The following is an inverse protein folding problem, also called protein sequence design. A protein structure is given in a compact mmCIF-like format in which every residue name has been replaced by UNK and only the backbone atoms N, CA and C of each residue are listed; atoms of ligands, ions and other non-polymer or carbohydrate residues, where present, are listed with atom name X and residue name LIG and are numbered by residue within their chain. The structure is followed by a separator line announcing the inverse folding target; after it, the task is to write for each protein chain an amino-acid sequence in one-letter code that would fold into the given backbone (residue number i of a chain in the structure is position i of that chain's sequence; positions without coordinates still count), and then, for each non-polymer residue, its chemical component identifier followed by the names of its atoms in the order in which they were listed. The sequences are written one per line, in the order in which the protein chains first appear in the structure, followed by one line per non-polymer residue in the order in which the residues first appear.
data_IF_940904730030
#
_entry.id   IF_940904730030
#
_cell.length_a   1.000
_cell.length_b   1.000
_cell.length_c   1.000
_cell.angle_alpha   90.00
_cell.angle_beta   90.00
_cell.angle_gamma   90.00
#
_symmetry.space_group_name_H-M   'P 1'
#
loop_
_entity.id
_entity.type
_entity.pdbx_description
1 polymer ?
#
# COMPACT_ATOMS: atom_id res chain seq x y z
N UNK A 1 -11.06 -21.46 -7.54
CA UNK A 1 -10.02 -22.08 -7.86
C UNK A 1 -8.36 -22.01 -7.00
N UNK A 2 -8.75 -21.23 -5.99
CA UNK A 2 -7.16 -22.00 -4.63
C UNK A 2 -6.53 -20.05 -5.18
N UNK A 3 -7.02 -19.32 -5.50
CA UNK A 3 -5.65 -18.52 -5.71
C UNK A 3 -6.00 -17.04 -4.81
N UNK A 4 -6.87 -17.13 -4.05
CA UNK A 4 -7.43 -16.02 -2.70
C UNK A 4 -8.25 -15.03 -3.34
N UNK A 5 -8.58 -15.18 -4.55
CA UNK A 5 -9.76 -13.71 -5.13
C UNK A 5 -10.96 -14.37 -4.85
N UNK A 6 -11.68 -13.72 -5.17
CA UNK A 6 -13.02 -13.93 -5.54
C UNK A 6 -13.39 -13.87 -6.90
N UNK A 7 -14.14 -15.18 -7.23
CA UNK A 7 -14.40 -15.73 -8.70
C UNK A 7 -15.70 -14.48 -9.00
N UNK A 8 -15.48 -14.14 -10.41
CA UNK A 8 -17.03 -13.49 -11.30
C UNK A 8 -16.56 -12.21 -10.98
N UNK A 9 -15.78 -11.26 -10.05
CA UNK A 9 -15.84 -9.70 -9.94
C UNK A 9 -14.18 -9.11 -10.86
N UNK A 10 -14.67 -8.15 -11.40
CA UNK A 10 -13.75 -7.40 -12.52
C UNK A 10 -13.90 -5.88 -11.34
N UNK A 11 -12.86 -5.38 -11.08
CA UNK A 11 -11.64 -6.28 -10.75
C UNK A 11 -11.42 -6.97 -9.78
N UNK A 12 -10.50 -8.05 -10.30
CA UNK A 12 -10.80 -8.99 -9.14
C UNK A 12 -10.14 -8.54 -7.53
N UNK A 13 -11.07 -9.03 -6.50
CA UNK A 13 -10.83 -8.82 -4.79
C UNK A 13 -10.28 -9.93 -4.30
N UNK A 14 -9.52 -9.49 -3.55
CA UNK A 14 -8.33 -10.41 -3.00
C UNK A 14 -9.54 -10.86 -1.53
N UNK A 15 -9.18 -11.74 -1.40
CA UNK A 15 -10.53 -12.59 -0.47
C UNK A 15 -9.54 -11.96 1.22
N UNK A 16 -8.27 -11.94 1.30
CA UNK A 16 -7.94 -11.58 2.27
C UNK A 16 -7.86 -10.30 3.03
N UNK A 17 -8.35 -9.49 2.37
CA UNK A 17 -8.73 -7.63 1.64
C UNK A 17 -10.36 -7.30 3.02
N UNK A 18 -10.92 -8.59 2.97
CA UNK A 18 -12.30 -8.65 2.62
C UNK A 18 -12.45 -7.73 4.19
N UNK A 19 -13.20 -6.43 4.40
CA UNK A 19 -13.28 -6.12 6.01
C UNK A 19 -15.44 -5.84 5.73
N UNK A 20 -15.66 -6.16 7.20
CA UNK A 20 -17.23 -6.01 7.34
C UNK A 20 -17.26 -4.51 7.64
N UNK A 21 -17.97 -3.88 7.16
CA UNK A 21 -18.19 -2.49 7.75
C UNK A 21 -19.68 -2.28 8.25
N UNK A 22 -19.89 -1.17 9.31
CA UNK A 22 -21.47 -1.10 9.68
C UNK A 22 -21.64 0.19 9.62
N UNK A 23 -22.91 0.58 8.73
CA UNK A 23 -23.30 2.28 8.58
C UNK A 23 -23.74 2.79 9.85
N UNK A 24 -22.83 3.95 9.92
CA UNK A 24 -23.42 4.58 11.35
C UNK A 24 -24.40 5.89 10.24
N UNK A 25 -25.48 5.88 10.83
CA UNK A 25 -26.70 6.53 10.15
C UNK A 25 -26.69 8.10 10.82
N UNK A 26 -26.16 7.97 11.95
CA UNK A 26 -26.46 9.80 12.27
C UNK A 26 -25.15 10.33 11.54
N UNK A 27 -24.18 9.56 10.94
CA UNK A 27 -23.33 10.82 9.88
C UNK A 27 -23.01 10.13 8.79
N UNK A 28 -23.64 9.41 8.77
CA UNK A 28 -23.73 8.74 7.00
C UNK A 28 -22.57 8.01 6.83
N UNK A 29 -21.82 7.75 7.31
CA UNK A 29 -20.48 7.00 7.32
C UNK A 29 -20.31 5.45 7.72
N UNK A 30 -19.66 5.06 6.61
CA UNK A 30 -18.98 3.38 7.10
C UNK A 30 -17.99 3.13 7.86
N UNK A 31 -18.06 2.48 8.80
CA UNK A 31 -17.21 2.41 10.11
C UNK A 31 -16.73 0.99 9.96
N UNK A 32 -15.21 0.25 10.26
CA UNK A 32 -15.09 -1.12 10.36
C UNK A 32 -15.14 -1.48 11.18
N UNK A 33 -15.35 -2.69 11.10
CA UNK A 33 -15.63 -3.50 12.09
C UNK A 33 -14.16 -4.50 12.20
N UNK A 34 -14.09 -4.76 13.69
CA UNK A 34 -13.06 -6.30 13.75
C UNK A 34 -13.37 -6.92 12.99
N UNK A 35 -12.80 -7.86 11.90
CA UNK A 35 -13.33 -8.23 10.90
C UNK A 35 -11.74 -9.94 11.13
N UNK A 36 -12.79 -11.28 11.13
CA UNK A 36 -11.26 -11.94 10.88
C UNK A 36 -11.99 -12.86 9.40
N UNK A 37 -10.90 -13.36 8.60
CA UNK A 37 -11.18 -14.03 7.11
C UNK A 37 -10.94 -15.21 7.79
N UNK A 38 -11.50 -15.76 7.45
CA UNK A 38 -11.42 -17.78 7.03
C UNK A 38 -11.26 -17.91 5.69
N UNK A 39 -10.13 -18.00 4.51
CA UNK A 39 -10.26 -17.98 3.38
C UNK A 39 -10.53 -20.07 3.36
N UNK A 40 -10.04 -20.77 4.26
CA UNK A 40 -10.26 -21.83 4.11
C UNK A 40 -11.94 -22.57 4.45
N UNK A 41 -12.71 -21.61 5.77
CA UNK A 41 -13.78 -22.22 5.42
C UNK A 41 -14.71 -21.60 5.05
N UNK A 42 -14.15 -20.19 3.86
CA UNK A 42 -14.82 -19.47 3.31
C UNK A 42 -16.09 -18.38 4.17
N UNK A 43 -15.31 -17.88 4.92
CA UNK A 43 -16.08 -17.36 5.61
C UNK A 43 -15.18 -15.88 6.45
N UNK A 44 -16.16 -14.57 6.61
CA UNK A 44 -15.73 -13.69 7.27
C UNK A 44 -16.90 -13.36 8.28
N UNK A 45 -15.83 -13.11 9.48
CA UNK A 45 -17.07 -13.04 10.81
C UNK A 45 -16.54 -11.84 11.25
N UNK A 46 -17.60 -10.87 11.96
CA UNK A 46 -17.25 -9.65 12.31
C UNK A 46 -18.27 -9.24 14.18
N UNK A 47 -17.88 -8.91 14.74
CA UNK A 47 -18.55 -8.35 16.37
C UNK A 47 -19.07 -7.00 16.29
N UNK A 48 -20.02 -6.91 16.69
CA UNK A 48 -21.40 -5.75 16.60
C UNK A 48 -21.50 -5.91 17.34
N UNK A 49 -21.77 -4.46 18.35
CA UNK A 49 -22.81 -4.59 19.57
C UNK A 49 -24.24 -4.42 19.00
N UNK A 50 -24.37 -3.91 17.84
CA UNK A 50 -25.91 -3.69 18.12
C UNK A 50 -26.44 -4.12 16.29
N UNK A 51 -27.30 -4.26 16.05
CA UNK A 51 -28.13 -4.68 14.67
C UNK A 51 -27.79 -3.07 13.86
N UNK A 52 -27.68 -3.28 12.71
CA UNK A 52 -27.42 -2.04 12.11
C UNK A 52 -27.13 -2.56 10.31
N UNK A 53 -27.22 -2.14 9.28
CA UNK A 53 -26.75 -1.98 8.32
C UNK A 53 -25.18 -2.46 7.62
N UNK A 54 -24.52 -3.75 7.21
CA UNK A 54 -23.70 -3.92 7.08
C UNK A 54 -23.57 -4.43 5.45
N UNK A 55 -22.21 -4.09 5.34
CA UNK A 55 -21.67 -3.96 4.38
C UNK A 55 -20.37 -4.90 4.11
N UNK A 56 -19.49 -5.93 3.28
CA UNK A 56 -18.49 -6.20 3.29
C UNK A 56 -17.93 -5.44 1.77
N UNK A 57 -17.12 -5.07 2.19
CA UNK A 57 -15.80 -4.13 1.26
C UNK A 57 -14.62 -5.11 1.10
N UNK A 58 -14.08 -5.58 -0.01
CA UNK A 58 -12.38 -5.52 -0.33
C UNK A 58 -11.77 -4.47 -1.02
N UNK A 59 -10.35 -4.80 -0.89
CA UNK A 59 -9.34 -4.06 -1.89
C UNK A 59 -9.88 -5.00 -3.46
N UNK A 60 -9.30 -4.17 -4.59
CA UNK A 60 -9.68 -4.96 -5.52
C UNK A 60 -7.55 -5.38 -5.72
N UNK A 61 -7.62 -6.75 -6.68
CA UNK A 61 -6.38 -7.49 -6.21
C UNK A 61 -5.29 -6.68 -6.90
N UNK A 62 -5.07 -4.46 -7.16
CA UNK A 62 -4.74 -4.16 -7.41
C UNK A 62 -3.21 -4.59 -6.70
N UNK A 63 -2.27 -4.18 -7.31
CA UNK A 63 -0.79 -4.86 -6.55
C UNK A 63 -0.95 -6.18 -5.92
N UNK A 64 -1.47 -7.15 -6.17
CA UNK A 64 -0.70 -8.61 -5.45
C UNK A 64 0.11 -9.22 -5.99
N UNK A 65 0.71 -8.71 -7.51
CA UNK A 65 2.27 -9.05 -7.76
C UNK A 65 2.82 -7.18 -7.90
N UNK A 66 3.83 -7.48 -7.10
CA UNK A 66 4.80 -6.78 -7.44
C UNK A 66 5.08 -6.03 -8.74
N UNK A 67 4.94 -6.93 -10.02
CA UNK A 67 5.63 -6.82 -11.36
C UNK A 67 5.08 -5.08 -11.65
N UNK A 68 4.24 -4.95 -11.05
CA UNK A 68 3.49 -3.42 -11.74
C UNK A 68 3.89 -1.83 -10.89
N UNK A 69 4.62 -2.27 -9.54
CA UNK A 69 4.80 -1.45 -8.86
C UNK A 69 5.66 -0.12 -9.72
N UNK A 70 5.29 1.21 -9.87
CA UNK A 70 5.76 2.12 -10.10
C UNK A 70 5.95 2.94 -8.84
N UNK A 71 7.37 4.28 -9.02
CA UNK A 71 7.85 5.24 -8.16
C UNK A 71 7.99 6.09 -9.11
N UNK A 72 7.60 7.46 -8.83
CA UNK A 72 7.49 8.60 -9.68
C UNK A 72 7.32 9.72 -8.68
N UNK A 73 7.81 11.28 -9.27
CA UNK A 73 8.63 11.46 -10.62
C UNK A 73 10.13 10.88 -10.29
N UNK A 74 10.48 10.53 -11.83
CA UNK A 74 12.16 10.09 -11.18
C UNK A 74 12.73 11.02 -13.00
N UNK A 75 14.09 11.21 -12.62
CA UNK A 75 14.25 11.60 -11.37
C UNK A 75 13.56 12.65 -10.05
N UNK A 76 13.62 12.47 -8.88
CA UNK A 76 12.76 12.87 -8.19
C UNK A 76 13.48 14.32 -7.61
N UNK A 77 13.07 15.18 -8.22
CA UNK A 77 13.66 16.96 -7.83
C UNK A 77 12.86 17.14 -7.00
N UNK A 78 13.68 17.60 -5.58
CA UNK A 78 13.19 18.25 -4.61
C UNK A 78 13.45 20.27 -4.77
N UNK A 79 13.13 20.41 -4.09
CA UNK A 79 12.72 22.24 -3.35
C UNK A 79 12.06 23.11 -4.86
N UNK A 80 12.35 23.99 -4.89
CA UNK A 80 11.36 25.38 -5.83
C UNK A 80 11.74 24.70 -6.81
N UNK A 81 10.86 24.60 -8.13
CA UNK A 81 11.14 24.54 -9.42
C UNK A 81 9.44 24.45 -9.41
N UNK A 82 9.32 24.39 -11.00
CA UNK A 82 7.95 23.00 -11.47
C UNK A 82 8.14 22.46 -12.75
N UNK A 83 7.43 21.32 -13.06
CA UNK A 83 7.74 20.11 -14.16
C UNK A 83 7.53 19.22 -13.70
N UNK A 84 7.44 18.15 -14.29
CA UNK A 84 7.44 16.48 -14.28
C UNK A 84 8.00 16.02 -13.39
N UNK A 85 9.10 16.51 -12.96
CA UNK A 85 10.26 15.81 -11.71
C UNK A 85 10.08 16.30 -10.57
N UNK A 86 9.67 17.58 -10.65
CA UNK A 86 9.38 18.32 -9.06
C UNK A 86 8.03 17.60 -8.64
N UNK A 87 8.15 17.48 -7.40
CA UNK A 87 7.39 16.97 -6.23
C UNK A 87 7.19 16.74 -4.98
N UNK A 88 6.85 17.39 -3.98
CA UNK A 88 7.12 17.64 -2.42
C UNK A 88 7.33 16.50 -2.30
N UNK A 89 7.04 15.34 -2.66
CA UNK A 89 7.24 13.78 -2.01
C UNK A 89 7.77 12.92 -3.57
N UNK A 90 7.85 11.92 -3.30
CA UNK A 90 8.36 10.80 -3.91
C UNK A 90 7.05 9.51 -3.78
N UNK A 91 6.48 9.22 -5.22
CA UNK A 91 5.21 8.44 -4.91
C UNK A 91 5.54 7.15 -5.19
N UNK A 92 5.70 5.98 -4.23
CA UNK A 92 5.29 4.26 -4.49
C UNK A 92 3.72 4.66 -5.36
N UNK A 93 3.84 3.80 -6.13
CA UNK A 93 2.39 3.31 -7.05
C UNK A 93 2.07 2.03 -6.73
N UNK A 94 0.62 1.72 -7.07
CA UNK A 94 0.45 0.21 -7.46
C UNK A 94 1.09 -0.78 -6.38
N UNK A 95 0.97 -0.54 -4.78
CA UNK A 95 1.72 -1.14 -3.92
C UNK A 95 0.36 -2.13 -3.78
N UNK A 96 0.35 -3.18 -2.70
CA UNK A 96 -0.43 -4.12 -2.01
C UNK A 96 -0.79 -3.32 -1.36
N UNK A 97 -1.95 -4.67 -0.37
CA UNK A 97 -2.68 -3.89 0.79
C UNK A 97 -1.67 -3.66 2.12
N UNK A 98 -0.75 -4.75 2.42
CA UNK A 98 -0.12 -4.89 3.58
C UNK A 98 1.64 -4.78 3.15
N UNK A 99 2.36 -4.42 3.64
CA UNK A 99 3.92 -4.31 3.58
C UNK A 99 4.27 -3.65 4.07
N UNK A 100 5.99 -3.53 3.73
CA UNK A 100 7.18 -2.95 3.82
C UNK A 100 7.89 -2.38 2.52
N UNK A 101 8.42 -1.29 3.03
CA UNK A 101 9.42 -0.64 1.21
C UNK A 101 10.63 -0.32 2.37
N UNK A 102 11.32 -1.08 2.24
CA UNK A 102 13.00 -0.74 2.38
C UNK A 102 13.99 0.01 1.79
N UNK A 103 14.20 1.06 1.86
CA UNK A 103 14.74 2.27 1.07
C UNK A 103 16.60 1.91 1.42
N UNK A 104 17.37 1.57 0.20
CA UNK A 104 19.23 2.12 0.35
C UNK A 104 19.41 2.72 -0.90
N UNK A 105 20.79 3.38 0.05
CA UNK A 105 21.38 4.07 -1.02
C UNK A 105 22.30 3.04 -1.96
N UNK A 106 23.54 3.81 -2.90
CA UNK A 106 23.98 2.70 -3.85
C UNK A 106 24.91 1.68 -2.72
N UNK A 107 25.33 2.72 -1.80
CA UNK A 107 26.59 1.37 -1.19
C UNK A 107 25.84 0.40 0.27
N UNK A 108 24.42 0.51 -0.05
CA UNK A 108 23.89 -0.92 0.69
C UNK A 108 23.03 -0.03 1.83
N UNK A 109 23.53 1.00 2.58
CA UNK A 109 23.26 1.96 3.63
C UNK A 109 21.55 1.27 3.78
N UNK A 110 20.77 1.10 4.72
CA UNK A 110 19.50 1.41 4.78
C UNK A 110 19.22 3.02 5.06
N UNK A 111 18.41 3.51 4.42
CA UNK A 111 17.65 5.24 4.28
C UNK A 111 16.88 5.00 5.42
N UNK A 112 15.98 4.29 4.61
CA UNK A 112 14.44 4.44 5.69
C UNK A 112 13.79 3.31 5.28
N UNK A 113 12.30 2.84 5.95
CA UNK A 113 11.66 2.01 6.41
C UNK A 113 10.06 2.40 6.73
N UNK A 114 9.19 2.09 5.48
CA UNK A 114 8.11 2.43 5.28
C UNK A 114 6.90 0.87 5.77
N UNK A 115 6.69 0.74 6.92
CA UNK A 115 5.49 0.12 6.97
C UNK A 115 4.19 0.71 6.94
N UNK A 116 3.32 -0.20 5.83
CA UNK A 116 1.66 -0.07 5.50
C UNK A 116 1.22 -1.37 5.43
N UNK A 117 -0.19 -0.73 6.03
CA UNK A 117 -1.37 -1.71 6.09
C UNK A 117 -2.83 -1.06 5.52
N UNK A 118 -3.94 -2.18 4.96
CA UNK A 118 -4.98 -1.19 4.96
C UNK A 118 -4.71 -0.35 3.63
N UNK A 119 -3.70 -0.49 2.73
CA UNK A 119 -3.68 0.66 1.39
C UNK A 119 -4.65 0.92 0.15
N UNK A 120 -5.75 1.59 0.72
CA UNK A 120 -6.76 0.95 -0.76
C UNK A 120 -6.31 1.58 -1.83
N UNK A 121 -5.63 2.30 -2.08
CA UNK A 121 -5.25 2.94 -3.31
C UNK A 121 -4.33 2.69 -4.16
N UNK A 122 -3.54 1.90 -3.21
CA UNK A 122 -1.80 1.35 -3.56
C UNK A 122 -0.81 2.55 -3.60
N UNK A 123 -1.17 3.27 -2.97
CA UNK A 123 -0.33 4.77 -3.21
C UNK A 123 0.32 4.65 -2.00
N UNK A 124 1.96 5.26 -1.56
CA UNK A 124 2.44 5.72 -0.58
C UNK A 124 3.39 6.47 -1.15
N UNK A 125 3.54 7.76 -0.29
CA UNK A 125 4.02 8.88 -0.56
C UNK A 125 5.00 8.81 0.71
N UNK A 126 6.90 9.15 0.60
CA UNK A 126 7.86 9.02 1.13
C UNK A 126 8.69 10.92 0.93
N UNK A 127 8.99 11.31 2.23
CA UNK A 127 9.11 12.88 2.01
C UNK A 127 11.11 12.81 1.41
N UNK A 128 11.70 11.62 1.46
CA UNK A 128 12.79 11.73 1.30
C UNK A 128 13.33 11.69 2.45
N UNK A 129 13.37 11.88 3.64
CA UNK A 129 13.66 11.48 5.14
C UNK A 129 14.21 10.47 5.81
N UNK A 130 15.07 10.12 6.37
CA UNK A 130 15.51 9.02 7.18
C UNK A 130 14.31 9.10 8.57
N UNK A 131 14.62 8.06 9.72
CA UNK A 131 13.85 7.77 10.52
C UNK A 131 14.34 8.70 11.81
N UNK A 132 15.72 9.91 11.63
CA UNK A 132 16.45 11.06 12.16
C UNK A 132 15.77 12.15 11.54
N UNK A 133 14.80 12.13 10.73
CA UNK A 133 15.01 13.51 10.18
C UNK A 133 15.66 13.82 8.97
N UNK A 134 16.99 13.08 8.62
CA UNK A 134 18.03 13.51 7.95
C UNK A 134 17.69 13.28 6.59
N UNK A 135 17.51 14.21 5.37
CA UNK A 135 17.10 14.27 4.09
C UNK A 135 18.23 13.91 3.41
N UNK A 136 17.41 12.84 2.77
CA UNK A 136 18.52 11.82 1.96
C UNK A 136 18.80 12.72 0.64
N UNK A 137 20.70 12.48 0.42
CA UNK A 137 21.09 13.35 -0.73
C UNK A 137 20.42 12.49 -2.26
N UNK A 138 21.50 13.97 -3.06
CA UNK A 138 21.69 13.67 -4.34
C UNK A 138 21.83 11.66 -4.72
N UNK A 139 21.23 10.42 -5.50
CA UNK A 139 21.60 9.82 -5.61
C UNK A 139 20.87 8.74 -6.39
N UNK A 140 21.23 7.52 -6.52
CA UNK A 140 20.57 5.97 -6.77
C UNK A 140 19.93 5.13 -5.49
N UNK A 141 18.76 5.43 -5.77
CA UNK A 141 18.22 4.51 -4.78
C UNK A 141 17.44 3.33 -5.19
N UNK A 142 17.72 1.94 -4.05
CA UNK A 142 16.32 0.98 -4.28
C UNK A 142 16.03 0.88 -3.17
N UNK A 143 14.47 0.58 -3.71
CA UNK A 143 13.46 0.39 -2.99
C UNK A 143 13.08 -1.12 -2.86
N UNK A 144 13.48 -2.05 -1.57
CA UNK A 144 13.10 -3.02 -1.69
C UNK A 144 11.59 -3.56 -0.98
N UNK A 145 10.50 -4.10 -1.63
CA UNK A 145 9.57 -4.22 -1.37
C UNK A 145 8.83 -4.97 -1.23
N UNK A 146 7.81 -5.34 0.19
CA UNK A 146 7.42 -6.77 0.23
C UNK A 146 6.23 -6.68 0.41
N UNK A 147 5.35 -8.21 -0.19
CA UNK A 147 3.90 -7.75 0.01
C UNK A 147 3.55 -8.75 1.51
N UNK A 148 3.40 -8.70 2.46
CA UNK A 148 3.04 -9.38 3.84
C UNK A 148 1.79 -10.57 3.31
N UNK A 149 1.39 -10.18 1.98
CA UNK A 149 -0.38 -11.19 1.87
C UNK A 149 0.64 -12.76 1.70
N UNK A 150 1.57 -12.48 0.09
CA UNK A 150 1.76 -13.40 -0.18
C UNK A 150 3.48 -14.36 -0.11
N UNK A 151 4.19 -13.17 0.56
CA UNK A 151 5.64 -13.14 0.34
C UNK A 151 6.23 -12.64 -0.77
N UNK A 152 5.69 -12.18 -1.75
CA UNK A 152 6.48 -11.58 -2.64
C UNK A 152 7.37 -10.19 -2.64
N UNK A 153 8.59 -10.06 -3.57
CA UNK A 153 9.46 -9.10 -2.97
C UNK A 153 9.51 -8.42 -4.36
N UNK A 154 9.85 -7.48 -4.68
CA UNK A 154 9.93 -6.62 -5.58
C UNK A 154 11.41 -5.53 -5.41
N UNK A 155 12.15 -5.19 -6.69
CA UNK A 155 13.11 -4.23 -6.22
C UNK A 155 12.75 -3.05 -7.80
N UNK A 156 12.79 -1.79 -6.88
CA UNK A 156 12.28 -0.67 -7.86
C UNK A 156 13.83 0.43 -7.38
N UNK A 157 14.32 0.60 -8.87
CA UNK A 157 15.35 1.46 -8.80
C UNK A 157 14.82 3.05 -8.92
N UNK A 158 15.56 4.11 -8.48
CA UNK A 158 14.82 5.93 -8.39
C UNK A 158 16.07 5.94 -8.12
N UNK A 159 15.82 7.51 -8.58
CA UNK A 159 17.32 8.58 -8.53
C UNK A 159 15.98 10.09 -7.70
N UNK A 160 17.05 10.23 -7.08
CA UNK A 160 16.83 11.42 -6.34
C UNK A 160 18.04 13.16 -6.72
N UNK A 161 17.54 14.06 -7.32
CA UNK A 161 17.98 15.04 -7.40
C UNK A 161 17.81 16.27 -6.85
N UNK A 162 19.04 17.06 -6.08
CA UNK A 162 18.54 17.91 -4.96
C UNK A 162 19.13 19.01 -6.26
#
# INVERSE_FOLDING_TARGET
NGDGLIDGLTPEVSLSSLRMYTLNTAVSKWEALPTTVDTAARKVSGQTPHFSVFALFGATAIGQTLNAVRVFPIPWRTGPGSGAFHAAQLTFDRLPVDGTIRIFNLSGEKIDELSFSGLQNGRLAWDGRNRAGKTAASGVYFAFIKNFLNGATAVVKFAIER
#
